data_IF_631264863335
#
_entry.id   IF_631264863335
#
_cell.length_a   1.000
_cell.length_b   1.000
_cell.length_c   1.000
_cell.angle_alpha   90.00
_cell.angle_beta   90.00
_cell.angle_gamma   90.00
#
_symmetry.space_group_name_H-M   'P 1'
#
loop_
_entity.id
_entity.type
_entity.pdbx_description
1 polymer ?
#
# COMPACT_ATOMS: atom_id res chain seq x y z
N UNK A 1 -59.64 -29.08 -8.28
CA UNK A 1 -58.81 -28.18 -9.29
C UNK A 1 -57.79 -27.84 -8.86
N UNK A 2 -56.56 -27.47 -9.23
CA UNK A 2 -55.51 -27.06 -9.40
C UNK A 2 -54.74 -26.63 -7.54
N UNK A 3 -53.33 -27.31 -7.14
CA UNK A 3 -52.04 -26.53 -8.01
C UNK A 3 -51.91 -25.29 -7.03
N UNK A 4 -50.53 -25.61 -6.18
CA UNK A 4 -49.48 -26.31 -6.04
C UNK A 4 -48.74 -25.78 -4.88
N UNK A 5 -47.65 -26.35 -4.04
CA UNK A 5 -46.64 -26.92 -4.52
C UNK A 5 -45.52 -25.70 -4.46
N UNK A 6 -44.60 -25.94 -3.47
CA UNK A 6 -43.34 -25.57 -2.92
C UNK A 6 -42.86 -25.25 -1.72
N UNK A 7 -42.30 -26.84 -1.58
CA UNK A 7 -40.87 -26.74 -0.73
C UNK A 7 -39.91 -25.52 -0.39
N UNK A 8 -39.85 -25.39 0.56
CA UNK A 8 -38.32 -24.56 1.34
C UNK A 8 -37.32 -23.97 0.05
N UNK A 9 -35.85 -23.61 1.01
CA UNK A 9 -35.41 -23.46 2.62
C UNK A 9 -34.67 -22.23 2.82
N UNK A 10 -34.09 -22.19 3.33
CA UNK A 10 -33.39 -21.19 4.27
C UNK A 10 -33.29 -19.50 3.67
N UNK A 11 -33.49 -19.22 4.57
CA UNK A 11 -33.20 -17.17 4.96
C UNK A 11 -32.01 -17.36 5.02
N UNK A 12 -30.95 -17.57 4.35
CA UNK A 12 -29.59 -17.35 4.00
C UNK A 12 -29.49 -15.91 4.71
N UNK A 13 -29.17 -15.27 6.28
CA UNK A 13 -28.57 -14.60 6.56
C UNK A 13 -27.38 -14.20 5.65
N UNK A 14 -27.62 -13.40 4.34
CA UNK A 14 -25.82 -12.97 3.92
C UNK A 14 -25.66 -11.44 5.03
N UNK A 15 -24.75 -12.59 5.91
CA UNK A 15 -23.65 -11.63 6.70
C UNK A 15 -22.73 -11.22 5.34
N UNK A 16 -23.00 -9.52 5.39
CA UNK A 16 -22.39 -8.85 4.75
C UNK A 16 -21.14 -8.66 5.13
N UNK A 17 -20.08 -10.06 4.84
CA UNK A 17 -19.16 -9.83 5.06
C UNK A 17 -18.51 -8.74 3.91
N UNK A 18 -18.07 -7.36 4.43
CA UNK A 18 -17.40 -6.57 3.88
C UNK A 18 -16.46 -7.51 4.33
N UNK A 19 -16.06 -7.62 2.58
CA UNK A 19 -14.79 -7.88 2.02
C UNK A 19 -14.22 -6.77 2.17
N UNK A 20 -13.34 -6.41 2.28
CA UNK A 20 -12.93 -4.93 2.44
C UNK A 20 -12.92 -4.80 0.66
N UNK A 21 -13.40 -3.57 0.13
CA UNK A 21 -13.32 -3.53 -1.59
C UNK A 21 -11.69 -3.51 -1.57
N UNK A 22 -11.47 -4.11 -2.54
CA UNK A 22 -9.83 -4.45 -2.95
C UNK A 22 -10.34 -3.38 -2.98
N UNK A 23 -8.38 -2.66 -2.33
CA UNK A 23 -7.56 -1.48 -2.32
C UNK A 23 -7.07 -1.25 -3.58
N UNK A 24 -7.35 -1.55 -4.77
CA UNK A 24 -7.02 -2.20 -5.84
C UNK A 24 -6.33 -0.26 -6.84
N UNK A 25 -7.58 0.44 -6.27
CA UNK A 25 -8.01 1.52 -6.83
C UNK A 25 -6.88 2.86 -6.01
N UNK A 26 -6.52 2.26 -4.70
CA UNK A 26 -5.45 2.97 -3.89
C UNK A 26 -3.80 3.23 -3.67
N UNK A 27 -3.56 2.13 -4.68
CA UNK A 27 -1.81 1.99 -4.89
C UNK A 27 -1.80 2.27 -6.23
N UNK A 28 -0.77 2.66 -6.83
CA UNK A 28 0.02 2.95 -7.93
C UNK A 28 1.47 1.98 -7.99
N UNK A 29 1.67 1.27 -8.57
CA UNK A 29 2.98 0.86 -8.63
C UNK A 29 3.67 0.78 -10.43
N UNK A 30 4.58 1.51 -10.37
CA UNK A 30 5.47 1.88 -11.15
C UNK A 30 6.74 0.95 -11.48
N UNK A 31 6.93 -0.10 -12.26
CA UNK A 31 8.61 -0.66 -12.11
C UNK A 31 9.53 0.59 -12.68
N UNK A 32 10.61 0.81 -12.33
CA UNK A 32 11.95 1.68 -12.58
C UNK A 32 13.16 1.45 -12.78
N UNK A 33 13.91 1.44 -13.69
CA UNK A 33 15.34 1.10 -14.11
C UNK A 33 16.34 0.81 -13.47
N UNK A 34 16.40 2.62 -13.13
CA UNK A 34 17.26 3.48 -12.79
C UNK A 34 16.60 4.69 -12.22
N UNK A 35 17.46 4.98 -10.61
CA UNK A 35 17.07 6.29 -9.68
C UNK A 35 17.42 7.35 -10.13
N UNK A 36 18.50 7.67 -11.09
CA UNK A 36 18.67 8.58 -11.67
C UNK A 36 19.22 8.09 -13.41
N UNK A 37 19.18 8.81 -14.54
CA UNK A 37 19.77 8.62 -15.80
C UNK A 37 21.24 8.34 -16.18
N UNK A 38 22.25 8.68 -15.07
CA UNK A 38 23.24 8.48 -15.37
C UNK A 38 23.77 7.37 -14.54
N UNK A 39 23.10 6.85 -13.70
CA UNK A 39 23.13 5.22 -12.30
C UNK A 39 23.22 4.33 -13.47
N UNK A 40 23.90 2.96 -13.17
CA UNK A 40 23.63 2.00 -13.77
C UNK A 40 22.19 1.64 -13.51
N UNK A 41 21.45 0.33 -14.29
CA UNK A 41 20.23 0.58 -14.23
C UNK A 41 20.31 -0.78 -12.65
N UNK A 42 19.23 -0.55 -12.20
CA UNK A 42 19.20 -1.49 -10.98
C UNK A 42 17.68 -2.44 -10.81
N UNK A 43 17.97 -3.63 -10.41
CA UNK A 43 16.71 -4.89 -10.62
C UNK A 43 15.96 -4.68 -9.21
N UNK A 44 15.09 -4.49 -9.31
CA UNK A 44 13.99 -4.44 -8.33
C UNK A 44 13.68 -3.03 -7.48
N UNK A 45 13.92 -2.19 -8.57
CA UNK A 45 13.23 -0.65 -8.17
C UNK A 45 11.70 -0.72 -8.20
N UNK A 46 10.65 0.20 -8.00
CA UNK A 46 9.18 0.68 -7.96
C UNK A 46 9.13 2.01 -7.02
N UNK A 47 8.48 2.74 -8.17
CA UNK A 47 7.96 3.93 -7.79
C UNK A 47 6.35 3.29 -7.13
N UNK A 48 6.04 3.58 -5.54
CA UNK A 48 4.77 3.51 -5.21
C UNK A 48 4.16 4.80 -5.17
N UNK A 49 2.90 4.91 -5.49
CA UNK A 49 2.07 6.16 -5.35
C UNK A 49 1.16 5.90 -4.67
N UNK A 50 0.48 6.07 -3.28
CA UNK A 50 -0.44 5.87 -2.39
C UNK A 50 -1.47 7.00 -2.82
N UNK A 51 -2.74 6.53 -2.70
CA UNK A 51 -3.98 7.36 -3.07
C UNK A 51 -3.88 8.44 -1.91
N UNK A 52 -5.02 9.41 -2.54
CA UNK A 52 -4.73 10.67 -1.01
C UNK A 52 -5.45 10.10 -0.05
N UNK A 53 -6.51 9.09 0.10
CA UNK A 53 -7.19 8.79 1.46
C UNK A 53 -5.88 7.92 2.03
N UNK A 54 -5.59 6.26 1.17
CA UNK A 54 -4.38 6.04 2.06
C UNK A 54 -3.61 6.83 2.58
N UNK A 55 -3.14 7.56 1.88
CA UNK A 55 -2.00 8.45 2.31
C UNK A 55 -2.11 9.29 3.74
N UNK A 56 -3.62 9.98 3.48
CA UNK A 56 -4.01 10.69 5.11
C UNK A 56 -4.36 9.41 6.32
N UNK A 57 -4.65 8.41 5.93
CA UNK A 57 -4.46 7.23 6.88
C UNK A 57 -3.16 7.07 7.36
N UNK A 58 -2.21 7.16 6.79
CA UNK A 58 -0.87 6.67 7.26
C UNK A 58 -0.11 7.85 7.37
N UNK A 59 -0.20 8.64 7.19
CA UNK A 59 0.13 10.05 8.16
C UNK A 59 -0.79 10.31 9.69
N UNK A 60 -1.79 9.73 9.80
CA UNK A 60 -2.58 9.47 10.97
C UNK A 60 -1.83 8.56 12.09
N UNK A 61 -1.39 7.66 11.17
CA UNK A 61 -0.85 6.36 11.86
C UNK A 61 0.27 6.77 12.12
N UNK A 62 1.44 7.62 11.43
CA UNK A 62 2.36 7.67 11.65
C UNK A 62 2.65 9.19 12.87
N UNK A 63 1.31 9.99 13.09
CA UNK A 63 1.43 11.18 14.18
C UNK A 63 1.53 9.88 15.14
N UNK A 64 0.25 8.81 15.53
CA UNK A 64 -0.36 8.04 16.45
C UNK A 64 1.04 7.21 17.07
N UNK A 65 1.94 6.74 16.32
CA UNK A 65 3.50 6.83 16.34
C UNK A 65 4.17 7.03 17.06
N UNK A 66 4.44 8.48 17.02
CA UNK A 66 5.48 9.18 17.64
C UNK A 66 5.09 11.03 17.13
N UNK A 67 3.96 11.64 18.48
CA UNK A 67 4.09 12.37 18.44
C UNK A 67 4.61 13.66 18.95
N UNK A 68 5.68 13.16 19.36
CA UNK A 68 6.50 13.88 20.08
C UNK A 68 7.59 14.76 19.52
N UNK A 69 8.23 14.90 18.25
CA UNK A 69 9.14 15.51 17.64
C UNK A 69 8.64 14.76 16.01
N UNK A 70 9.61 16.30 15.24
CA UNK A 70 8.81 16.21 13.80
C UNK A 70 9.98 15.39 13.22
N UNK A 71 11.26 14.94 13.92
CA UNK A 71 12.28 13.55 13.14
C UNK A 71 11.50 12.17 13.37
N UNK A 72 10.94 12.52 14.65
CA UNK A 72 10.19 11.27 15.47
C UNK A 72 9.00 10.71 14.02
N UNK A 73 8.16 12.05 13.76
CA UNK A 73 6.99 11.54 12.83
C UNK A 73 7.53 11.03 11.30
N UNK A 74 8.68 11.66 10.85
CA UNK A 74 8.94 11.58 9.69
C UNK A 74 9.66 9.81 9.79
N UNK A 75 10.41 9.26 10.86
CA UNK A 75 10.89 8.03 10.49
C UNK A 75 9.28 7.31 11.06
N UNK A 76 8.44 7.64 11.44
CA UNK A 76 7.05 6.91 11.76
C UNK A 76 6.79 6.70 10.11
N UNK A 77 6.65 7.66 9.62
CA UNK A 77 5.71 8.00 8.42
C UNK A 77 6.44 7.26 7.21
N UNK A 78 7.84 6.57 6.97
CA UNK A 78 8.74 6.21 6.26
C UNK A 78 7.95 4.96 6.94
N UNK A 79 8.39 4.17 7.78
CA UNK A 79 8.15 2.44 8.45
C UNK A 79 6.49 2.53 7.75
N UNK A 80 5.83 3.25 8.02
CA UNK A 80 4.05 3.12 7.77
C UNK A 80 4.19 2.92 5.91
N UNK A 81 5.17 3.63 5.34
CA UNK A 81 5.05 3.76 4.13
C UNK A 81 5.92 2.43 3.36
N UNK A 82 6.96 1.70 3.91
CA UNK A 82 8.02 0.53 3.84
C UNK A 82 6.99 -0.61 3.99
N UNK A 83 5.98 -0.46 5.02
CA UNK A 83 5.54 -1.93 5.25
C UNK A 83 4.41 -1.76 4.81
N UNK A 84 3.50 -0.44 3.73
CA UNK A 84 2.18 -0.75 2.73
C UNK A 84 2.69 -1.12 1.58
N UNK A 85 3.94 -0.29 0.78
CA UNK A 85 4.73 -0.96 0.02
C UNK A 85 4.95 -2.06 -0.18
N UNK A 86 5.79 -2.90 0.91
CA UNK A 86 5.96 -4.42 1.40
C UNK A 86 4.88 -5.12 0.98
N UNK A 87 3.81 -5.09 1.57
CA UNK A 87 2.35 -5.67 1.78
C UNK A 87 2.32 -5.77 -0.14
N UNK A 88 2.07 -4.03 -0.49
CA UNK A 88 1.37 -4.35 -2.05
C UNK A 88 2.43 -5.13 -3.22
N UNK A 89 3.87 -5.05 -2.70
CA UNK A 89 4.10 -5.52 -4.15
C UNK A 89 4.74 -6.63 -3.40
N UNK A 90 4.39 -7.18 -2.33
CA UNK A 90 4.40 -9.51 -1.92
C UNK A 90 3.13 -9.54 -2.93
N UNK A 91 1.71 -8.34 -2.61
CA UNK A 91 0.70 -8.90 -2.70
C UNK A 91 0.78 -9.16 -4.14
N UNK A 92 1.65 -7.99 -4.99
CA UNK A 92 1.79 -8.59 -6.44
C UNK A 92 2.75 -9.41 -7.13
N UNK A 93 3.52 -10.19 -6.46
CA UNK A 93 4.64 -11.04 -6.58
C UNK A 93 5.49 -10.17 -6.79
N UNK A 94 5.54 -9.10 -6.49
CA UNK A 94 6.89 -8.17 -7.34
C UNK A 94 8.08 -8.09 -5.94
N UNK A 95 7.67 -8.33 -4.82
CA UNK A 95 9.22 -8.59 -3.69
C UNK A 95 8.87 -10.01 -3.15
N UNK A 96 9.69 -9.95 -2.77
CA UNK A 96 9.63 -11.70 -1.77
C UNK A 96 9.17 -11.42 -0.14
N UNK A 97 9.73 -10.18 0.00
CA UNK A 97 9.37 -9.87 1.55
C UNK A 97 9.13 -8.17 1.78
N UNK A 98 10.35 -7.44 1.42
CA UNK A 98 10.85 -6.42 2.26
C UNK A 98 11.02 -5.08 0.79
N UNK A 99 9.82 -4.46 1.40
CA UNK A 99 10.54 -3.07 0.41
C UNK A 99 11.04 -1.89 1.07
N UNK A 100 12.19 -1.46 0.65
CA UNK A 100 12.82 0.08 1.69
C UNK A 100 13.09 1.10 0.41
N UNK A 101 12.53 2.60 1.16
CA UNK A 101 12.73 3.25 0.41
C UNK A 101 14.02 3.82 0.59
N UNK A 102 13.96 4.18 -1.06
CA UNK A 102 15.66 4.40 -1.54
C UNK A 102 15.69 5.71 -1.71
N UNK A 103 13.97 6.71 -2.10
CA UNK A 103 14.22 7.86 -2.58
C UNK A 103 12.31 8.48 -1.93
N UNK A 104 12.39 9.03 -0.89
CA UNK A 104 11.76 9.62 -0.47
C UNK A 104 11.41 10.66 -1.84
N UNK A 105 9.58 10.71 -2.11
CA UNK A 105 9.04 11.71 -3.05
C UNK A 105 8.52 12.73 -2.19
N UNK A 106 8.87 13.89 -2.07
CA UNK A 106 8.60 14.33 -1.39
C UNK A 106 6.99 15.11 -2.26
N UNK A 107 5.94 15.78 -1.49
CA UNK A 107 4.95 16.26 -2.03
C UNK A 107 4.95 17.44 -2.10
N UNK A 108 5.43 17.98 -3.33
CA UNK A 108 5.02 19.73 -3.25
C UNK A 108 4.27 20.17 -2.56
N UNK A 109 3.25 20.00 -1.95
CA UNK A 109 2.26 20.41 -0.91
C UNK A 109 2.12 19.17 -0.04
N UNK A 110 2.09 20.04 1.61
CA UNK A 110 1.83 19.03 2.64
C UNK A 110 0.19 17.65 2.04
N UNK A 111 -0.52 18.28 1.92
CA UNK A 111 -1.52 17.34 0.97
C UNK A 111 -1.77 16.40 -0.09
N UNK A 112 -0.62 16.38 -0.17
CA UNK A 112 -0.58 15.95 -1.79
C UNK A 112 -0.37 14.47 -1.35
N UNK A 113 -0.33 13.49 -2.33
CA UNK A 113 -0.06 11.84 -2.08
C UNK A 113 0.43 11.46 -1.74
N UNK A 114 1.50 10.19 -0.47
CA UNK A 114 2.74 9.92 -0.37
C UNK A 114 3.53 9.22 -1.99
N UNK A 115 4.35 9.56 -1.92
CA UNK A 115 4.89 8.83 -3.35
C UNK A 115 6.63 8.25 -2.61
N UNK A 116 7.02 7.40 -3.42
CA UNK A 116 8.47 7.20 -2.84
C UNK A 116 8.66 5.78 -3.62
N UNK A 117 10.34 6.08 -4.40
CA UNK A 117 11.11 4.81 -4.75
C UNK A 117 11.15 3.97 -3.67
N UNK A 118 10.85 2.62 -3.94
CA UNK A 118 11.08 1.85 -3.14
C UNK A 118 12.08 0.42 -3.66
N UNK A 119 13.14 0.14 -3.14
CA UNK A 119 13.75 -1.36 -3.45
C UNK A 119 13.44 -2.76 -2.82
N UNK A 120 13.07 -3.16 -3.33
CA UNK A 120 12.75 -4.87 -2.66
C UNK A 120 14.01 -5.12 -3.19
N UNK A 121 14.37 -5.08 -1.23
CA UNK A 121 15.36 -6.77 -0.61
C UNK A 121 15.13 -7.89 -1.35
N UNK A 122 16.02 -8.26 -1.94
CA UNK A 122 16.10 -9.92 -1.64
C UNK A 122 16.50 -9.88 -0.48
N UNK A 123 15.33 -11.17 -0.14
CA UNK A 123 15.43 -12.08 0.91
C UNK A 123 16.73 -12.78 0.89
N UNK A 124 17.60 -12.26 1.81
CA UNK A 124 19.17 -13.08 2.29
C UNK A 124 18.53 -14.14 3.00
N UNK A 125 17.59 -15.12 2.87
CA UNK A 125 17.23 -16.17 3.71
C UNK A 125 17.25 -17.03 3.20
#
# INVERSE_FOLDING_TARGET
MARGGGREPWRVRHSSFLSPAPRESEITVTRIERLRWDLAPEPGLYRVRFGPALSLEMRREAERMSPASFMDYLHAEIQVMEREAARELVARRLCTANARIVLPVEPSDGNAPLTAVFRCGVSLF
#
